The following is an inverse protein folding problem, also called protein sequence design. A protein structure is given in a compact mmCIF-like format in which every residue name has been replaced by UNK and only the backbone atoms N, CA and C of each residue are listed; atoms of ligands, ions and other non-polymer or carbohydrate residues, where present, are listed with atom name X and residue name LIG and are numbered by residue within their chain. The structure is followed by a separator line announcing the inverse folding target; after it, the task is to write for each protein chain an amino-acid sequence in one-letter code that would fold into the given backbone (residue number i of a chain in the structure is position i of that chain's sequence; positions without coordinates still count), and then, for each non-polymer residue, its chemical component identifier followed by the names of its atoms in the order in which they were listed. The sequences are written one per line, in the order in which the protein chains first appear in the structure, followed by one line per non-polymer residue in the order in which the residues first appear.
data_IF_975156851344
#
_entry.id   IF_975156851344
#
_cell.length_a   1.000
_cell.length_b   1.000
_cell.length_c   1.000
_cell.angle_alpha   90.00
_cell.angle_beta   90.00
_cell.angle_gamma   90.00
#
_symmetry.space_group_name_H-M   'P 1'
#
loop_
_entity.id
_entity.type
_entity.pdbx_description
1 polymer ?
#
# COMPACT_ATOMS: atom_id res chain seq x y z
N UNK A 1 3.31 -34.61 38.79
CA UNK A 1 3.39 -33.07 39.67
C UNK A 1 2.15 -32.55 39.70
N UNK A 2 1.48 -31.92 40.88
CA UNK A 2 0.25 -31.31 41.24
C UNK A 2 -0.75 -31.13 40.39
N UNK A 3 -0.24 -30.57 39.35
CA UNK A 3 -0.77 -29.59 38.05
C UNK A 3 -0.89 -30.66 36.86
N UNK A 4 0.10 -31.75 36.80
CA UNK A 4 0.16 -32.54 35.49
C UNK A 4 -1.12 -32.51 34.24
N UNK A 5 -1.89 -32.97 34.95
CA UNK A 5 -3.57 -33.47 34.74
C UNK A 5 -4.05 -32.41 34.01
N UNK A 6 -4.25 -31.05 34.33
CA UNK A 6 -4.72 -30.04 33.53
C UNK A 6 -3.52 -29.60 32.59
N UNK A 7 -2.35 -29.23 32.66
CA UNK A 7 -1.73 -28.89 31.60
C UNK A 7 -1.51 -30.03 30.41
N UNK A 8 -1.53 -31.41 30.85
CA UNK A 8 -1.65 -32.38 29.53
C UNK A 8 -3.13 -31.85 28.53
N UNK A 9 -3.97 -31.44 29.89
CA UNK A 9 -5.44 -30.94 28.51
C UNK A 9 -5.33 -29.40 27.62
N UNK A 10 -3.90 -29.16 27.86
CA UNK A 10 -3.89 -28.13 26.95
C UNK A 10 -2.53 -28.19 26.00
N UNK A 11 -2.30 -29.79 25.76
CA UNK A 11 -1.23 -30.09 24.78
C UNK A 11 -1.44 -29.66 23.08
N UNK A 12 -2.72 -29.53 22.83
CA UNK A 12 -3.01 -28.92 21.54
C UNK A 12 -2.41 -27.26 21.56
N UNK A 13 -1.71 -27.11 22.49
CA UNK A 13 -0.80 -25.62 22.59
C UNK A 13 0.33 -25.78 22.70
N UNK A 14 1.66 -26.98 21.70
CA UNK A 14 2.75 -26.68 21.85
C UNK A 14 3.29 -27.78 21.89
N UNK A 15 4.61 -28.12 21.13
CA UNK A 15 5.46 -29.63 21.31
C UNK A 15 6.00 -29.43 22.83
N UNK A 16 5.92 -28.41 23.45
CA UNK A 16 6.47 -28.95 25.26
C UNK A 16 5.37 -28.43 25.68
N UNK A 17 4.83 -28.92 26.90
CA UNK A 17 3.85 -28.78 28.07
C UNK A 17 3.39 -27.53 29.23
N UNK A 18 5.08 -27.26 28.86
CA UNK A 18 5.10 -25.66 29.59
C UNK A 18 4.58 -24.30 28.78
N UNK A 19 4.12 -24.68 27.04
CA UNK A 19 4.10 -23.83 26.04
C UNK A 19 3.10 -23.15 26.52
N UNK A 20 2.65 -22.27 26.47
CA UNK A 20 1.15 -21.31 26.89
C UNK A 20 0.04 -21.12 25.77
N UNK A 21 0.70 -21.69 24.40
CA UNK A 21 0.10 -21.38 22.86
C UNK A 21 0.73 -21.77 21.84
N UNK A 22 -0.47 -22.82 21.48
CA UNK A 22 0.05 -23.29 19.94
C UNK A 22 0.79 -22.13 18.89
N UNK A 23 1.73 -21.58 18.72
CA UNK A 23 2.06 -20.68 17.51
C UNK A 23 2.00 -21.78 16.21
N UNK A 24 0.68 -22.03 16.05
CA UNK A 24 -0.18 -23.10 14.69
C UNK A 24 -0.30 -22.23 13.79
N UNK A 25 -0.14 -20.48 13.78
CA UNK A 25 -0.44 -19.50 12.89
C UNK A 25 1.01 -19.16 12.04
N UNK A 26 2.09 -19.74 13.26
CA UNK A 26 3.08 -18.78 11.92
C UNK A 26 3.15 -19.45 10.99
N UNK A 27 2.65 -20.46 10.04
CA UNK A 27 2.74 -21.24 8.70
C UNK A 27 1.99 -20.21 7.91
N UNK A 28 1.04 -19.44 8.48
CA UNK A 28 0.13 -18.35 8.06
C UNK A 28 0.53 -17.19 7.35
N UNK A 29 1.60 -16.54 8.06
CA UNK A 29 2.50 -15.50 7.51
C UNK A 29 3.35 -15.92 6.34
N UNK A 30 4.27 -17.13 6.42
CA UNK A 30 4.51 -17.24 4.64
C UNK A 30 3.23 -17.13 3.73
N UNK A 31 2.22 -17.49 4.13
CA UNK A 31 1.36 -17.65 2.94
C UNK A 31 1.24 -16.12 2.44
N UNK A 32 0.79 -16.16 1.21
CA UNK A 32 0.33 -14.90 0.50
C UNK A 32 -1.14 -14.58 1.17
N UNK A 33 -0.51 -12.78 1.12
CA UNK A 33 -1.53 -12.01 2.09
C UNK A 33 -1.71 -10.81 1.90
N UNK A 34 -3.11 -10.34 2.59
CA UNK A 34 -3.19 -8.98 2.53
C UNK A 34 -2.79 -8.54 3.77
N UNK A 35 -1.90 -7.37 3.72
CA UNK A 35 -1.61 -6.57 5.11
C UNK A 35 -2.18 -5.53 4.99
N UNK A 36 -2.64 -5.01 6.29
CA UNK A 36 -3.43 -3.55 6.09
C UNK A 36 -3.04 -3.06 7.85
N UNK A 37 -3.19 -1.82 8.18
CA UNK A 37 -2.93 -1.01 9.58
C UNK A 37 -4.40 -1.50 10.17
N UNK A 38 -4.61 -1.40 11.23
CA UNK A 38 -5.55 -1.55 12.44
C UNK A 38 -6.55 -0.06 12.59
N UNK A 39 -5.60 0.95 12.24
CA UNK A 39 -5.82 2.32 12.48
C UNK A 39 -5.71 3.17 10.79
N UNK A 40 -6.83 3.12 10.16
CA UNK A 40 -7.17 3.91 8.98
C UNK A 40 -7.47 5.49 8.48
N UNK A 41 -6.79 6.05 8.21
CA UNK A 41 -7.29 7.32 7.65
C UNK A 41 -7.96 7.39 6.38
N UNK A 42 -7.26 6.56 5.47
CA UNK A 42 -7.31 6.29 3.77
C UNK A 42 -7.30 4.58 3.19
N UNK A 43 -7.44 4.10 2.71
CA UNK A 43 -7.41 3.05 2.14
C UNK A 43 -5.53 2.62 1.89
N UNK A 44 -5.35 1.88 2.72
CA UNK A 44 -3.84 1.39 2.65
C UNK A 44 -3.99 -0.51 2.98
N UNK A 45 -4.07 -0.71 1.88
CA UNK A 45 -3.93 -2.52 1.76
C UNK A 45 -2.72 -2.92 0.84
N UNK A 46 -2.11 -3.76 1.39
CA UNK A 46 -0.79 -4.66 0.49
C UNK A 46 -1.10 -5.91 0.54
N UNK A 47 -0.86 -6.34 -0.89
CA UNK A 47 -0.78 -7.50 -1.34
C UNK A 47 0.75 -7.93 -0.73
N UNK A 48 0.92 -8.88 -0.11
CA UNK A 48 2.29 -9.31 0.07
C UNK A 48 2.58 -11.13 -0.42
N UNK A 49 3.66 -11.36 -0.87
CA UNK A 49 3.97 -12.66 -1.44
C UNK A 49 5.96 -12.74 -0.87
N UNK A 50 6.08 -12.09 -0.59
CA UNK A 50 7.62 -12.21 -0.27
C UNK A 50 7.74 -12.70 1.61
N UNK A 51 6.66 -12.90 1.75
CA UNK A 51 6.83 -13.42 4.04
C UNK A 51 7.17 -12.37 4.29
N UNK A 52 6.67 -11.21 4.11
CA UNK A 52 7.20 -10.03 5.10
C UNK A 52 6.61 -10.18 6.32
N UNK A 53 7.03 -9.94 7.48
CA UNK A 53 6.96 -9.69 8.77
C UNK A 53 6.27 -8.35 9.26
N UNK A 54 5.65 -8.00 10.24
CA UNK A 54 5.24 -7.03 10.75
C UNK A 54 4.57 -6.98 12.36
N UNK A 55 4.95 -5.50 12.90
CA UNK A 55 4.68 -5.07 14.35
C UNK A 55 3.16 -5.70 14.28
N UNK A 56 2.91 -5.69 15.56
CA UNK A 56 1.49 -5.49 16.03
C UNK A 56 0.88 -4.56 15.78
N UNK A 57 1.01 -3.57 15.23
CA UNK A 57 -0.10 -2.71 14.60
C UNK A 57 -0.96 -2.75 13.28
N UNK A 58 -0.42 -4.17 12.61
CA UNK A 58 -0.48 -4.43 11.66
C UNK A 58 -1.51 -5.95 11.45
N UNK A 59 -2.18 -6.03 10.86
CA UNK A 59 -2.96 -7.49 10.77
C UNK A 59 -2.63 -7.70 9.31
N UNK A 60 -3.30 -9.06 8.98
CA UNK A 60 -3.13 -9.87 7.69
C UNK A 60 -3.96 -10.88 7.41
N UNK A 61 -4.88 -10.74 6.63
CA UNK A 61 -5.63 -12.04 5.66
C UNK A 61 -4.74 -12.71 4.97
N UNK A 62 -4.78 -13.91 5.49
CA UNK A 62 -3.83 -14.71 4.54
C UNK A 62 -4.62 -15.51 3.57
N UNK A 63 -4.59 -14.88 2.02
CA UNK A 63 -5.05 -15.07 1.12
C UNK A 63 -4.81 -15.26 -0.37
N UNK A 64 -4.67 -15.91 -1.50
CA UNK A 64 -4.18 -15.94 -2.88
C UNK A 64 -5.17 -14.87 -3.96
N UNK A 65 -6.12 -14.42 -3.41
CA UNK A 65 -7.44 -13.51 -4.45
C UNK A 65 -6.80 -12.45 -3.73
N UNK A 66 -5.72 -12.06 -5.39
CA UNK A 66 -5.43 -10.63 -5.13
C UNK A 66 -6.42 -9.53 -5.31
N UNK A 67 -7.20 -9.85 -6.53
CA UNK A 67 -8.26 -8.73 -6.53
C UNK A 67 -8.77 -8.61 -5.11
N UNK A 68 -8.77 -9.24 -4.09
CA UNK A 68 -9.41 -8.73 -3.18
C UNK A 68 -9.06 -7.10 -2.29
N UNK A 69 -7.40 -7.36 -2.58
CA UNK A 69 -6.63 -5.91 -2.65
C UNK A 69 -7.52 -4.63 -3.01
N UNK A 70 -7.70 -5.07 -4.57
CA UNK A 70 -8.76 -4.16 -5.29
C UNK A 70 -9.86 -3.64 -4.61
N UNK A 71 -10.84 -4.17 -4.11
CA UNK A 71 -11.69 -4.14 -3.91
C UNK A 71 -11.56 -3.31 -2.50
N UNK A 72 -10.50 -3.71 -1.46
CA UNK A 72 -10.80 -2.81 -0.01
C UNK A 72 -9.62 -1.81 -0.69
N UNK A 73 -8.68 -1.00 -1.43
CA UNK A 73 -7.99 -0.30 -1.86
C UNK A 73 -9.64 0.81 -2.66
N UNK A 74 -10.25 0.20 -2.98
CA UNK A 74 -11.33 0.78 -3.84
C UNK A 74 -12.09 1.87 -3.45
N UNK A 75 -12.67 3.38 -4.02
CA UNK A 75 -13.75 3.95 -3.40
C UNK A 75 -14.67 3.14 -2.63
N UNK A 76 -15.08 2.27 -2.50
CA UNK A 76 -16.20 1.28 -2.32
C UNK A 76 -16.21 0.25 -1.21
N UNK A 77 -14.96 0.01 -1.17
CA UNK A 77 -14.44 -1.02 -0.32
C UNK A 77 -13.58 0.15 1.00
N UNK A 78 -13.73 1.35 0.69
CA UNK A 78 -12.90 2.53 1.62
C UNK A 78 -14.93 3.12 2.42
N UNK A 79 -15.81 3.28 1.63
CA UNK A 79 -17.02 3.60 1.89
C UNK A 79 -17.95 2.33 2.64
N UNK A 80 -17.13 0.80 2.08
CA UNK A 80 -17.95 -0.05 3.51
C UNK A 80 -16.74 0.14 4.76
N UNK A 81 -15.78 0.14 4.64
CA UNK A 81 -15.32 0.53 5.79
C UNK A 81 -15.97 1.18 6.55
N UNK A 82 -16.19 2.66 6.45
CA UNK A 82 -17.12 3.50 6.87
C UNK A 82 -18.36 3.47 7.62
N UNK A 83 -19.38 2.52 6.98
CA UNK A 83 -20.49 1.82 7.47
C UNK A 83 -20.16 0.83 8.45
N UNK A 84 -19.39 0.14 7.94
CA UNK A 84 -18.86 -1.68 9.09
C UNK A 84 -18.19 -1.49 10.04
N UNK A 85 -16.93 -0.28 10.06
CA UNK A 85 -16.33 -0.07 10.83
C UNK A 85 -15.95 0.99 12.38
N UNK A 86 -15.43 0.71 13.37
CA UNK A 86 -15.48 1.89 14.03
C UNK A 86 -15.01 2.76 13.75
N UNK A 87 -15.60 4.53 13.89
CA UNK A 87 -14.99 5.57 13.11
C UNK A 87 -14.31 6.04 14.51
N UNK A 88 -12.86 6.50 14.26
CA UNK A 88 -12.05 7.40 14.97
C UNK A 88 -11.75 8.51 14.20
N UNK A 89 -11.24 9.07 15.21
CA UNK A 89 -10.39 10.72 14.61
C UNK A 89 -10.77 10.93 13.31
N UNK A 90 -10.09 10.92 12.41
CA UNK A 90 -9.95 11.18 11.11
C UNK A 90 -9.63 9.76 10.20
N UNK A 91 -10.56 8.46 10.87
CA UNK A 91 -9.83 7.37 9.99
C UNK A 91 -11.26 6.54 10.83
N UNK A 92 -10.85 5.26 10.25
CA UNK A 92 -11.29 3.49 10.99
C UNK A 92 -10.56 2.89 11.82
N UNK A 93 -11.19 2.34 12.67
CA UNK A 93 -10.62 1.26 13.33
C UNK A 93 -11.21 -0.25 12.65
N UNK A 94 -10.27 -1.00 11.76
CA UNK A 94 -10.61 -2.01 11.15
C UNK A 94 -10.28 -3.20 12.67
N UNK A 95 -11.34 -3.51 13.43
CA UNK A 95 -11.27 -4.69 14.13
C UNK A 95 -11.97 -6.06 13.29
N UNK A 96 -11.33 -7.02 13.52
CA UNK A 96 -11.56 -8.71 12.64
C UNK A 96 -13.29 -8.85 12.81
N UNK A 97 -13.85 -8.31 14.12
CA UNK A 97 -14.81 -8.87 14.33
C UNK A 97 -16.25 -7.75 13.40
N UNK A 98 -15.27 -6.68 13.09
CA UNK A 98 -16.34 -5.89 12.39
C UNK A 98 -16.47 -5.82 10.81
N UNK A 99 -14.76 -5.67 10.49
CA UNK A 99 -14.28 -5.83 9.30
C UNK A 99 -14.71 -7.26 8.42
N UNK A 100 -14.39 -8.04 8.96
CA UNK A 100 -14.50 -9.20 8.36
C UNK A 100 -16.15 -9.36 8.27
N UNK A 101 -17.04 -8.61 8.42
CA UNK A 101 -18.20 -8.64 8.05
C UNK A 101 -18.80 -8.23 6.82
N UNK A 102 -17.35 -6.88 6.32
CA UNK A 102 -18.12 -6.52 5.07
C UNK A 102 -18.34 -7.32 4.17
N UNK A 103 -19.60 -7.17 3.23
CA UNK A 103 -20.04 -8.32 2.17
C UNK A 103 -19.10 -8.04 0.94
N UNK A 104 -18.31 -9.31 0.96
CA UNK A 104 -17.18 -9.21 -0.36
C UNK A 104 -18.43 -10.11 -1.50
N UNK A 105 -18.30 -9.18 -2.96
CA UNK A 105 -19.06 -10.07 -4.48
C UNK A 105 -18.25 -11.06 -4.85
N UNK A 106 -18.40 -11.73 -5.14
CA UNK A 106 -17.52 -12.94 -6.27
C UNK A 106 -16.54 -12.15 -7.05
N UNK A 107 -15.65 -12.17 -6.91
CA UNK A 107 -14.30 -11.39 -7.85
C UNK A 107 -13.71 -12.34 -8.97
N UNK A 108 -14.02 -12.25 -9.96
CA UNK A 108 -13.59 -11.98 -11.25
C UNK A 108 -12.00 -11.88 -11.78
N UNK A 109 -11.60 -13.07 -12.46
CA UNK A 109 -10.23 -12.76 -12.90
C UNK A 109 -9.79 -11.44 -13.48
N UNK A 110 -10.16 -10.62 -14.29
CA UNK A 110 -10.20 -9.69 -14.90
C UNK A 110 -9.86 -8.53 -13.76
N UNK A 111 -10.54 -8.51 -12.40
CA UNK A 111 -9.84 -7.81 -11.36
C UNK A 111 -8.21 -7.94 -10.76
N UNK A 112 -8.03 -9.23 -10.66
CA UNK A 112 -6.94 -9.56 -10.53
C UNK A 112 -6.08 -9.40 -11.83
N UNK A 113 -6.20 -9.26 -12.63
CA UNK A 113 -4.80 -8.62 -13.89
C UNK A 113 -4.83 -7.21 -13.48
N UNK A 114 -5.91 -5.89 -13.16
CA UNK A 114 -6.24 -5.18 -13.17
C UNK A 114 -5.12 -4.93 -11.73
N UNK A 115 -5.29 -5.48 -10.62
CA UNK A 115 -4.64 -5.16 -9.45
C UNK A 115 -3.34 -5.99 -9.72
N UNK A 116 -2.87 -6.58 -10.25
CA UNK A 116 -1.23 -7.11 -10.69
C UNK A 116 -0.77 -5.90 -11.52
N UNK A 117 -1.84 -5.45 -12.67
CA UNK A 117 -1.01 -4.03 -13.38
C UNK A 117 -0.71 -3.53 -12.62
N UNK A 118 -1.33 -2.69 -11.52
CA UNK A 118 -1.52 -1.20 -10.69
C UNK A 118 -0.26 -1.42 -9.58
N UNK A 119 -0.17 -3.30 -9.18
CA UNK A 119 1.06 -2.95 -8.25
C UNK A 119 2.64 -3.10 -9.16
N UNK A 120 2.52 -3.36 -10.18
CA UNK A 120 3.97 -3.42 -11.44
C UNK A 120 4.07 -1.83 -11.69
N UNK A 121 2.91 -1.31 -11.86
CA UNK A 121 3.29 0.48 -12.26
C UNK A 121 3.71 0.84 -11.01
N UNK A 122 3.00 0.71 -9.64
CA UNK A 122 3.27 1.74 -8.30
C UNK A 122 5.17 1.12 -8.00
N UNK A 123 5.34 0.42 -8.56
CA UNK A 123 6.89 -0.14 -8.60
C UNK A 123 7.39 0.04 -9.04
N UNK A 124 7.26 0.09 -10.59
CA UNK A 124 8.11 0.59 -11.75
C UNK A 124 8.21 2.58 -11.41
N UNK A 125 7.29 3.00 -10.98
CA UNK A 125 7.23 4.32 -10.40
C UNK A 125 7.90 4.86 -9.58
N UNK A 126 8.11 3.92 -7.72
CA UNK A 126 8.62 3.88 -7.12
C UNK A 126 10.39 3.77 -7.30
N UNK A 127 10.66 2.59 -8.30
CA UNK A 127 11.85 2.27 -8.67
C UNK A 127 12.51 3.76 -9.42
N UNK A 128 11.61 4.67 -10.33
CA UNK A 128 11.87 5.99 -11.07
C UNK A 128 12.73 6.33 -9.72
N UNK A 129 11.57 7.03 -8.98
CA UNK A 129 11.99 8.01 -7.93
C UNK A 129 13.08 7.47 -6.96
N UNK A 130 13.30 6.56 -6.82
CA UNK A 130 14.43 5.87 -6.01
C UNK A 130 15.83 5.78 -6.48
N UNK A 131 15.96 5.55 -8.10
CA UNK A 131 17.20 5.79 -9.14
C UNK A 131 17.92 7.06 -8.78
N UNK A 132 16.77 8.24 -9.15
CA UNK A 132 17.36 9.66 -9.10
C UNK A 132 17.59 9.75 -7.99
N UNK A 133 16.89 9.62 -6.47
CA UNK A 133 17.06 9.19 -5.58
C UNK A 133 18.35 9.13 -4.88
N UNK A 134 18.80 8.30 -5.50
CA UNK A 134 19.89 7.17 -5.24
C UNK A 134 21.35 8.26 -5.90
N UNK A 135 21.06 8.33 -7.16
CA UNK A 135 21.99 9.11 -8.16
C UNK A 135 22.20 10.38 -7.50
N UNK A 136 21.71 10.86 -6.39
CA UNK A 136 21.56 12.49 -6.60
C UNK A 136 22.66 12.35 -4.90
N UNK A 137 22.37 11.12 -3.87
CA UNK A 137 23.14 10.73 -2.61
C UNK A 137 24.45 10.24 -3.23
N UNK A 138 24.62 9.60 -4.37
CA UNK A 138 25.86 8.91 -4.62
C UNK A 138 26.76 10.58 -5.41
N UNK A 139 25.90 10.82 -5.96
CA UNK A 139 27.07 12.14 -6.46
C UNK A 139 26.91 13.02 -5.66
N UNK A 140 26.46 13.55 -4.70
CA UNK A 140 26.26 14.86 -4.19
C UNK A 140 27.03 14.41 -2.38
N UNK A 141 27.14 12.92 -2.15
CA UNK A 141 27.25 12.43 -1.01
C UNK A 141 26.30 13.39 0.17
N UNK A 142 24.57 12.78 -0.10
CA UNK A 142 24.01 13.15 0.84
C UNK A 142 23.25 12.20 1.82
N UNK A 143 23.53 12.41 3.27
CA UNK A 143 23.47 11.70 4.09
C UNK A 143 22.00 11.46 4.31
N UNK A 144 20.85 12.76 3.68
CA UNK A 144 19.73 12.02 3.78
C UNK A 144 18.90 13.39 2.55
N UNK A 145 18.32 12.71 2.31
CA UNK A 145 17.51 13.51 1.29
C UNK A 145 16.32 14.19 1.64
N UNK A 146 15.94 15.26 0.96
CA UNK A 146 14.89 15.70 1.61
C UNK A 146 13.38 15.17 0.98
N UNK A 147 12.33 15.53 1.75
CA UNK A 147 10.51 15.07 1.43
C UNK A 147 10.68 15.39 0.12
N UNK A 148 10.54 16.64 -0.55
CA UNK A 148 10.60 17.32 -1.52
C UNK A 148 11.22 17.00 -2.40
N UNK A 149 12.56 16.26 -2.25
CA UNK A 149 13.64 15.58 -3.38
C UNK A 149 12.83 14.22 -3.40
N UNK A 150 12.67 14.03 -2.65
CA UNK A 150 12.18 12.24 -2.50
C UNK A 150 10.67 12.67 -3.54
N UNK A 151 9.93 13.39 -3.39
CA UNK A 151 8.85 13.41 -4.65
C UNK A 151 8.96 14.85 -5.96
N UNK A 152 10.61 14.62 -6.52
CA UNK A 152 10.54 15.60 -7.33
C UNK A 152 10.14 15.76 -8.82
N UNK A 153 9.17 14.55 -8.91
CA UNK A 153 8.79 14.27 -9.63
C UNK A 153 7.05 15.43 -9.78
N UNK A 154 6.97 15.98 -8.93
CA UNK A 154 5.51 16.56 -8.62
C UNK A 154 6.71 18.47 -8.72
N UNK A 155 7.74 18.44 -8.56
CA UNK A 155 9.02 19.73 -8.89
C UNK A 155 8.68 20.47 -10.19
N UNK A 156 8.80 21.68 -10.13
CA UNK A 156 9.49 22.08 -11.40
C UNK A 156 10.94 22.07 -11.06
N UNK A 157 11.58 22.78 -12.54
CA UNK A 157 13.60 22.03 -12.52
C UNK A 157 13.58 23.44 -11.86
N UNK A 158 13.19 24.63 -11.42
CA UNK A 158 13.33 25.90 -10.72
C UNK A 158 13.42 25.44 -8.96
N UNK A 159 12.41 24.80 -8.55
CA UNK A 159 12.22 24.45 -7.24
C UNK A 159 13.33 22.91 -7.10
N UNK A 160 13.78 22.07 -8.56
CA UNK A 160 14.66 21.20 -8.06
C UNK A 160 16.02 21.83 -7.85
N UNK A 161 16.33 22.88 -8.38
CA UNK A 161 17.44 23.62 -7.93
C UNK A 161 18.07 24.25 -6.58
N UNK A 162 16.41 24.87 -6.14
CA UNK A 162 16.49 25.74 -4.97
C UNK A 162 16.56 24.33 -3.90
N UNK A 163 16.48 23.54 -4.11
CA UNK A 163 16.39 22.30 -3.08
C UNK A 163 18.25 21.83 -2.88
N UNK A 164 17.93 22.01 -3.94
CA UNK A 164 19.97 21.28 -4.51
C UNK A 164 20.69 22.23 -3.55
N UNK A 165 20.25 23.39 -3.92
CA UNK A 165 21.27 24.57 -3.46
C UNK A 165 20.73 25.11 -1.59
N UNK A 166 19.98 24.50 -0.87
CA UNK A 166 20.00 24.45 0.36
C UNK A 166 20.87 23.56 0.92
N UNK A 167 21.14 22.44 0.23
CA UNK A 167 21.99 21.21 0.43
C UNK A 167 23.76 21.69 -0.02
N UNK A 168 23.74 22.88 -0.49
CA UNK A 168 25.10 23.74 -0.86
C UNK A 168 25.85 22.85 -1.73
N UNK A 169 24.99 22.42 -2.79
CA UNK A 169 25.02 22.10 -4.48
C UNK A 169 25.03 23.35 -5.22
N UNK A 170 25.92 23.95 -5.94
CA UNK A 170 26.01 24.88 -6.71
C UNK A 170 26.39 24.14 -7.93
N UNK A 171 25.89 24.11 -9.26
CA UNK A 171 26.18 23.69 -10.30
C UNK A 171 26.32 25.02 -11.08
N UNK A 172 26.83 24.87 -12.54
CA UNK A 172 27.52 25.87 -12.94
C UNK A 172 26.51 25.99 -14.13
N UNK A 173 26.21 26.47 -15.19
CA UNK A 173 25.16 26.95 -16.00
C UNK A 173 25.39 25.77 -17.20
N UNK A 174 26.24 25.11 -17.43
CA UNK A 174 26.86 23.82 -18.73
C UNK A 174 26.25 22.35 -17.37
N UNK A 175 26.13 22.53 -16.16
CA UNK A 175 26.06 21.19 -15.35
C UNK A 175 24.45 21.51 -14.94
N UNK A 176 24.01 22.94 -15.32
CA UNK A 176 22.38 23.09 -14.84
C UNK A 176 21.83 22.79 -15.77
N UNK A 177 22.08 22.79 -17.41
CA UNK A 177 21.49 22.44 -18.69
C UNK A 177 21.48 20.86 -18.83
N UNK A 178 22.41 20.15 -18.53
CA UNK A 178 22.33 18.73 -18.52
C UNK A 178 21.25 17.83 -17.82
N UNK A 179 21.83 18.86 -16.51
CA UNK A 179 20.94 18.54 -15.04
C UNK A 179 18.91 18.60 -15.58
N UNK A 180 18.96 19.67 -16.17
CA UNK A 180 17.86 20.17 -17.06
C UNK A 180 16.68 19.35 -17.69
N UNK A 181 18.02 18.53 -18.90
CA UNK A 181 17.28 17.45 -19.58
C UNK A 181 17.08 16.34 -18.76
N UNK A 182 17.63 16.07 -18.24
CA UNK A 182 17.86 14.59 -17.32
C UNK A 182 16.63 14.78 -16.64
N UNK A 183 16.43 15.88 -15.80
CA UNK A 183 15.26 15.94 -14.89
C UNK A 183 13.90 15.44 -15.81
N UNK A 184 14.04 16.54 -16.68
CA UNK A 184 13.18 16.57 -17.22
C UNK A 184 12.41 15.46 -17.63
N UNK A 185 13.43 14.28 -18.77
CA UNK A 185 13.35 13.21 -19.12
C UNK A 185 12.64 12.34 -18.00
N UNK A 186 13.30 12.03 -17.00
CA UNK A 186 13.01 11.88 -15.22
C UNK A 186 11.35 12.17 -15.12
N UNK A 187 11.27 12.92 -15.24
CA UNK A 187 9.69 13.55 -14.78
C UNK A 187 8.89 12.99 -15.73
N UNK A 188 8.94 13.36 -17.03
CA UNK A 188 7.75 12.69 -18.36
C UNK A 188 7.65 11.20 -17.93
N UNK A 189 8.86 10.56 -17.36
CA UNK A 189 8.82 9.29 -17.41
C UNK A 189 7.37 9.10 -15.92
N UNK A 190 7.88 9.49 -15.06
CA UNK A 190 7.88 9.60 -13.92
C UNK A 190 6.09 9.65 -14.05
N UNK A 191 5.56 10.81 -14.51
CA UNK A 191 4.22 11.24 -14.87
C UNK A 191 3.58 10.59 -15.51
N UNK A 192 4.26 9.86 -16.44
CA UNK A 192 3.23 8.95 -17.46
C UNK A 192 2.77 7.48 -16.97
N UNK A 193 4.28 7.35 -15.79
CA UNK A 193 3.35 6.16 -14.96
C UNK A 193 2.35 6.50 -14.20
N UNK A 194 2.54 7.81 -13.50
CA UNK A 194 1.41 7.82 -13.09
C UNK A 194 -0.36 7.91 -13.26
N UNK A 195 0.14 8.74 -14.65
CA UNK A 195 -0.90 8.40 -15.60
C UNK A 195 -1.67 7.18 -16.17
N UNK A 196 -0.81 6.07 -16.24
CA UNK A 196 -1.45 4.60 -16.33
C UNK A 196 -1.91 4.51 -15.33
N UNK A 197 -0.96 4.52 -13.30
CA UNK A 197 -2.00 4.18 -12.33
C UNK A 197 -3.45 5.15 -12.59
N UNK A 198 -3.69 6.17 -12.24
CA UNK A 198 -4.68 6.89 -12.11
C UNK A 198 -5.80 6.47 -13.19
N UNK A 199 -4.99 5.76 -14.32
CA UNK A 199 -6.48 5.29 -15.12
C UNK A 199 -6.44 4.32 -14.88
N UNK A 200 -6.08 3.12 -14.18
CA UNK A 200 -5.97 1.58 -13.63
C UNK A 200 -6.65 1.93 -12.23
N UNK A 201 -6.33 3.09 -11.85
CA UNK A 201 -7.17 3.15 -10.38
C UNK A 201 -9.00 3.35 -10.64
N UNK A 202 -9.06 4.37 -11.63
CA UNK A 202 -10.40 4.45 -12.10
C UNK A 202 -11.20 3.06 -12.33
N UNK A 203 -10.41 2.29 -13.38
CA UNK A 203 -10.91 0.91 -13.94
C UNK A 203 -11.34 0.21 -12.73
N UNK A 204 -10.32 0.04 -12.22
CA UNK A 204 -10.91 -0.57 -10.37
C UNK A 204 -11.78 -0.21 -10.06
N UNK A 205 -12.12 1.03 -9.96
CA UNK A 205 -13.30 1.48 -9.14
C UNK A 205 -14.41 1.17 -9.94
N UNK A 206 -14.24 1.52 -11.25
CA UNK A 206 -15.44 1.41 -12.05
C UNK A 206 -15.61 -0.33 -11.84
N UNK A 207 -14.86 -1.18 -12.13
CA UNK A 207 -15.49 -2.35 -11.99
C UNK A 207 -16.12 -2.62 -10.57
N UNK A 208 -15.36 -2.56 -9.70
CA UNK A 208 -15.79 -2.84 -8.03
C UNK A 208 -17.32 -2.42 -8.13
N UNK A 209 -17.67 -1.16 -8.82
CA UNK A 209 -19.25 -1.07 -8.64
C UNK A 209 -20.05 -1.30 -9.39
N UNK A 210 -19.87 -2.32 -10.60
CA UNK A 210 -20.56 -3.28 -11.48
C UNK A 210 -20.60 -4.03 -10.37
N UNK A 211 -19.67 -4.80 -9.81
CA UNK A 211 -19.69 -6.19 -8.96
C UNK A 211 -20.74 -5.93 -7.70
N UNK A 212 -20.68 -4.91 -6.89
CA UNK A 212 -21.90 -4.23 -6.26
C UNK A 212 -23.42 -4.03 -6.86
N UNK A 213 -22.86 -3.78 -8.30
CA UNK A 213 -24.53 -3.50 -9.25
C UNK A 213 -25.12 -2.37 -8.70
N UNK A 214 -24.19 -1.40 -8.27
CA UNK A 214 -24.53 0.33 -8.60
C UNK A 214 -24.85 0.85 -9.26
N UNK A 215 -25.87 1.68 -9.08
CA UNK A 215 -26.55 2.55 -10.07
C UNK A 215 -25.25 3.93 -9.94
N UNK A 216 -25.70 5.10 -11.07
CA UNK A 216 -24.96 6.16 -11.01
C UNK A 216 -25.40 7.11 -9.74
N UNK A 217 -26.57 6.99 -9.19
CA UNK A 217 -26.54 7.73 -8.02
C UNK A 217 -25.88 7.51 -6.80
N UNK A 218 -26.14 6.12 -6.63
CA UNK A 218 -25.03 5.25 -5.55
C UNK A 218 -23.82 5.69 -6.21
N UNK A 219 -23.13 5.69 -7.10
CA UNK A 219 -21.98 6.01 -7.24
C UNK A 219 -21.57 7.31 -6.81
N UNK A 220 -22.31 7.99 -7.33
CA UNK A 220 -22.06 9.71 -6.63
C UNK A 220 -21.91 9.58 -4.95
N UNK A 221 -23.15 8.87 -4.57
CA UNK A 221 -23.09 8.74 -3.17
C UNK A 221 -22.05 7.82 -2.39
N UNK A 222 -20.78 6.99 -3.20
CA UNK A 222 -19.75 6.38 -2.51
C UNK A 222 -18.84 7.53 -2.95
N UNK A 223 -18.50 8.03 -3.77
CA UNK A 223 -16.95 9.59 -4.38
C UNK A 223 -18.02 10.45 -3.20
N UNK A 224 -18.77 10.64 -2.94
CA UNK A 224 -19.11 12.24 -2.39
C UNK A 224 -18.93 11.96 -0.72
N UNK A 225 -18.49 10.57 -0.30
CA UNK A 225 -18.39 10.49 1.29
C UNK A 225 -16.96 10.60 1.86
#
# INVERSE_FOLDING_TARGET
MPFEQKAKKRTDKGDYWWELRACDYYSEFSKPKIMYQTFQVKPCFIYDTKGLYRNNSMWIIPTDRIGLTGVLNSKMGWWLITKYCTQIQNGYQLIWKYFGQIPIPPIGKELDELVRLIIGLTKDLADVKLNLSNLLSSKFDFKKISRKLQNWHELTFGEFLKELKKKKVKLSLSEEAEWMDYFSNQKEKAQSIQTEIDRVDREIDAMVYQLYGLTEEEIALVEDA
#
